data_IF_195997355310
#
_entry.id   IF_195997355310
#
_cell.length_a   1.000
_cell.length_b   1.000
_cell.length_c   1.000
_cell.angle_alpha   90.00
_cell.angle_beta   90.00
_cell.angle_gamma   90.00
#
_symmetry.space_group_name_H-M   'P 1'
#
loop_
_entity.id
_entity.type
_entity.pdbx_description
1 polymer ?
#
# COMPACT_ATOMS: atom_id res chain seq x y z
N UNK A 1 8.92 -3.28 24.70
CA UNK A 1 8.29 -3.96 25.60
C UNK A 1 7.31 -4.41 25.42
N UNK A 2 6.66 -5.45 24.56
CA UNK A 2 5.93 -6.10 24.57
C UNK A 2 6.15 -7.95 24.73
N UNK A 3 6.49 -7.59 26.43
CA UNK A 3 6.80 -9.48 26.68
C UNK A 3 5.52 -10.32 26.30
N UNK A 4 5.39 -11.50 26.00
CA UNK A 4 4.88 -12.44 27.00
C UNK A 4 5.73 -13.78 26.15
N UNK A 5 6.49 -14.35 27.16
CA UNK A 5 7.38 -15.67 27.18
C UNK A 5 6.34 -16.94 26.76
N UNK A 6 6.63 -17.92 26.10
CA UNK A 6 7.11 -19.31 26.61
C UNK A 6 6.88 -19.97 25.61
N UNK A 7 8.00 -21.06 25.99
CA UNK A 7 8.96 -22.10 24.99
C UNK A 7 7.98 -23.71 24.88
N UNK A 8 8.15 -23.81 23.19
CA UNK A 8 8.06 -25.30 23.05
C UNK A 8 8.65 -25.21 21.76
N UNK A 9 9.58 -25.93 21.12
CA UNK A 9 10.06 -26.33 20.07
C UNK A 9 9.45 -27.53 19.26
N UNK A 10 8.95 -26.92 18.15
CA UNK A 10 8.29 -28.19 17.15
C UNK A 10 9.47 -27.05 16.06
N UNK A 11 10.06 -28.27 15.48
CA UNK A 11 11.05 -28.05 14.36
C UNK A 11 9.89 -27.56 12.49
N UNK A 12 9.50 -26.17 12.55
CA UNK A 12 8.62 -25.93 11.49
C UNK A 12 9.08 -25.45 10.28
N UNK A 13 9.28 -25.60 9.33
CA UNK A 13 10.15 -24.90 8.50
C UNK A 13 9.42 -23.61 8.18
N UNK A 14 10.78 -22.42 8.65
CA UNK A 14 10.12 -20.79 8.79
C UNK A 14 10.48 -20.51 6.81
N UNK A 15 9.27 -20.60 6.79
CA UNK A 15 8.91 -19.48 5.58
C UNK A 15 9.66 -18.15 5.87
N UNK A 16 10.49 -18.02 5.07
CA UNK A 16 11.22 -16.46 5.02
C UNK A 16 10.07 -15.41 4.43
N UNK A 17 8.96 -15.73 5.42
CA UNK A 17 8.10 -14.31 4.53
C UNK A 17 9.24 -12.80 5.33
N UNK A 18 9.93 -12.18 5.06
CA UNK A 18 10.14 -11.29 4.84
C UNK A 18 9.29 -9.99 5.05
N UNK A 19 8.47 -10.20 6.37
CA UNK A 19 8.15 -8.87 6.72
C UNK A 19 9.14 -7.45 6.63
N UNK A 20 8.96 -6.86 5.62
CA UNK A 20 9.20 -5.41 5.85
C UNK A 20 9.18 -4.60 7.08
N UNK A 21 9.71 -4.89 8.24
CA UNK A 21 10.17 -4.44 9.06
C UNK A 21 10.60 -2.78 8.92
N UNK A 22 9.77 -1.96 8.32
CA UNK A 22 10.39 -0.42 8.29
C UNK A 22 9.23 0.70 7.90
N UNK A 23 7.73 0.80 9.12
CA UNK A 23 6.96 1.32 9.06
C UNK A 23 6.30 1.82 10.45
N UNK A 24 6.76 3.30 10.69
CA UNK A 24 6.86 4.20 11.46
C UNK A 24 5.27 4.18 11.91
N UNK A 25 5.05 4.59 12.99
CA UNK A 25 3.26 4.64 13.54
C UNK A 25 2.82 5.83 12.23
N UNK A 26 1.83 5.73 11.67
CA UNK A 26 0.78 6.79 10.88
C UNK A 26 0.09 6.02 9.82
N UNK A 27 0.00 4.99 9.73
CA UNK A 27 -0.93 3.87 8.04
C UNK A 27 -0.14 3.58 7.16
N UNK A 28 0.39 1.66 6.94
CA UNK A 28 1.13 1.75 6.57
C UNK A 28 0.42 1.30 4.52
N UNK A 29 0.21 2.53 3.95
CA UNK A 29 -0.62 2.13 2.70
C UNK A 29 0.13 1.79 1.71
N UNK A 30 -0.08 0.42 1.00
CA UNK A 30 0.47 0.02 -0.34
C UNK A 30 -0.41 0.25 -1.90
N UNK A 31 -0.06 0.83 -2.63
CA UNK A 31 -0.50 1.33 -3.78
C UNK A 31 -0.52 0.45 -4.84
N UNK A 32 -1.74 -0.38 -5.17
CA UNK A 32 -1.51 -1.75 -6.10
C UNK A 32 -1.08 -1.50 -7.68
N UNK A 33 -1.43 -2.55 -8.42
CA UNK A 33 -0.59 -2.16 -9.93
C UNK A 33 -1.32 -1.79 -10.61
N UNK A 34 -1.16 -0.78 -11.64
CA UNK A 34 -2.04 -0.45 -12.95
C UNK A 34 -3.28 -1.52 -13.06
N UNK A 35 -4.63 -1.86 -12.95
CA UNK A 35 -5.02 -2.40 -13.58
C UNK A 35 -6.12 -1.77 -14.90
N UNK A 36 -5.86 -2.22 -16.22
CA UNK A 36 -6.66 -1.91 -17.38
C UNK A 36 -7.93 -2.27 -17.16
N UNK A 37 -9.02 -1.15 -17.20
CA UNK A 37 -10.44 -1.76 -17.28
C UNK A 37 -10.87 -2.06 -19.15
N UNK A 38 -10.19 -0.85 -19.80
CA UNK A 38 -10.37 -0.76 -21.04
C UNK A 38 -11.01 0.17 -21.44
N UNK A 39 -10.97 0.84 -22.85
CA UNK A 39 -11.34 2.13 -23.13
C UNK A 39 -10.71 3.38 -22.38
N UNK A 40 -9.00 3.07 -21.83
CA UNK A 40 -8.38 4.03 -21.45
C UNK A 40 -8.23 4.17 -19.72
N UNK A 41 -9.55 3.17 -19.56
CA UNK A 41 -9.49 3.20 -18.11
C UNK A 41 -8.91 2.85 -17.29
N UNK A 42 -8.26 3.50 -16.22
CA UNK A 42 -6.99 2.24 -15.49
C UNK A 42 -7.24 2.36 -13.85
N UNK A 43 -7.13 1.68 -13.34
CA UNK A 43 -7.58 1.57 -11.61
C UNK A 43 -6.32 0.97 -11.11
N UNK A 44 -6.30 1.78 -9.84
CA UNK A 44 -5.53 1.34 -8.89
C UNK A 44 -5.70 0.98 -7.57
N UNK A 45 -5.66 0.31 -6.59
CA UNK A 45 -6.08 -0.01 -5.48
C UNK A 45 -4.67 -0.01 -4.03
N UNK A 46 -5.50 0.63 -2.78
CA UNK A 46 -5.14 1.12 -1.93
C UNK A 46 -5.05 0.19 -0.80
N UNK A 47 -4.00 -0.46 -0.76
CA UNK A 47 -4.25 -1.69 0.95
C UNK A 47 -3.73 -1.27 1.72
N UNK A 48 -4.15 -1.39 3.02
CA UNK A 48 -3.39 -1.49 4.46
C UNK A 48 -2.57 -2.33 4.26
N UNK A 49 -1.59 -2.43 5.63
CA UNK A 49 -0.92 -3.45 6.37
C UNK A 49 -1.53 -4.51 6.41
N UNK A 50 -2.65 -4.76 6.69
CA UNK A 50 -4.02 -5.91 6.88
C UNK A 50 -3.88 -6.70 5.33
N UNK A 51 -3.39 -5.88 4.54
CA UNK A 51 -3.77 -6.34 2.79
C UNK A 51 -5.20 -6.18 2.43
N UNK A 52 -6.04 -5.46 2.98
CA UNK A 52 -7.36 -4.90 2.64
C UNK A 52 -7.05 -3.32 1.97
N UNK A 53 -8.29 -3.72 0.92
CA UNK A 53 -8.36 -2.31 -0.08
C UNK A 53 -9.22 -1.89 0.83
N UNK A 54 -8.28 -0.11 0.74
CA UNK A 54 -8.76 1.09 1.51
C UNK A 54 -9.45 2.36 1.01
N UNK A 55 -8.97 1.68 -0.66
CA UNK A 55 -8.90 3.35 -1.23
C UNK A 55 -8.97 2.77 -2.64
N UNK A 56 -9.05 3.31 -3.24
CA UNK A 56 -8.49 3.48 -5.08
C UNK A 56 -9.02 4.51 -5.64
N UNK A 57 -8.11 4.66 -6.86
CA UNK A 57 -8.21 5.57 -7.99
C UNK A 57 -9.24 4.41 -9.21
N UNK A 58 -10.26 5.23 -10.18
CA UNK A 58 -10.48 5.03 -11.10
C UNK A 58 -10.41 6.18 -12.01
N UNK A 59 -9.07 6.25 -13.10
CA UNK A 59 -9.43 7.21 -13.87
C UNK A 59 -9.05 6.95 -15.47
N UNK A 60 -8.97 7.73 -16.39
CA UNK A 60 -8.88 8.13 -18.12
C UNK A 60 -7.69 8.69 -17.92
N UNK A 61 -6.90 9.78 -16.81
CA UNK A 61 -6.10 10.54 -16.63
C UNK A 61 -5.07 10.13 -16.18
N UNK A 62 -3.54 11.06 -15.96
CA UNK A 62 -2.68 10.90 -14.88
C UNK A 62 -2.70 10.71 -13.70
N UNK A 63 -2.58 9.52 -13.18
CA UNK A 63 -3.03 9.01 -11.77
C UNK A 63 -2.46 10.29 -10.56
N UNK A 64 -0.97 10.89 -11.28
CA UNK A 64 -0.49 11.95 -10.40
C UNK A 64 -0.97 13.31 -9.93
N UNK A 65 -2.43 13.97 -11.29
CA UNK A 65 -2.84 14.75 -10.59
C UNK A 65 -4.38 14.75 -10.34
N UNK A 66 -4.66 13.49 -10.29
CA UNK A 66 -5.85 13.18 -9.23
C UNK A 66 -6.18 13.79 -7.98
N UNK A 67 -5.38 14.27 -7.06
CA UNK A 67 -5.24 14.67 -5.95
C UNK A 67 -5.16 13.39 -4.56
N UNK A 68 -5.30 12.50 -5.34
CA UNK A 68 -4.97 11.35 -4.57
C UNK A 68 -3.44 10.67 -4.70
N UNK A 69 -3.38 10.31 -5.46
CA UNK A 69 -1.54 9.80 -5.69
C UNK A 69 -0.78 11.08 -5.92
N UNK A 70 0.36 11.30 -4.47
CA UNK A 70 1.65 11.58 -5.08
C UNK A 70 2.62 11.10 -6.09
N UNK A 71 3.38 12.04 -6.92
CA UNK A 71 4.56 11.06 -7.46
C UNK A 71 5.78 11.98 -7.66
N UNK A 72 6.70 11.76 -7.90
CA UNK A 72 8.64 12.17 -8.05
C UNK A 72 7.89 12.10 -8.88
N UNK A 73 9.40 13.35 -9.53
CA UNK A 73 10.58 13.17 -10.90
C UNK A 73 10.65 11.77 -11.66
N UNK A 74 11.22 12.32 -12.85
CA UNK A 74 11.62 11.02 -13.55
C UNK A 74 12.98 9.76 -13.33
N UNK A 75 12.68 8.95 -12.98
CA UNK A 75 11.52 8.47 -12.92
C UNK A 75 10.20 8.19 -12.22
N UNK A 76 8.93 8.20 -13.16
CA UNK A 76 7.32 8.00 -12.08
C UNK A 76 7.66 7.13 -11.62
N UNK A 77 7.98 7.53 -10.05
CA UNK A 77 6.99 6.56 -8.98
C UNK A 77 6.15 7.19 -8.01
N UNK A 78 5.44 6.53 -7.30
CA UNK A 78 4.42 7.00 -6.45
C UNK A 78 5.24 7.30 -4.98
N UNK A 79 4.85 8.36 -4.87
CA UNK A 79 5.30 8.57 -3.23
C UNK A 79 4.84 9.43 -2.19
N UNK A 80 3.74 9.18 -2.40
CA UNK A 80 2.75 9.54 -1.60
C UNK A 80 1.16 9.60 -1.56
N UNK A 81 0.31 9.15 -0.91
CA UNK A 81 -0.88 8.99 -1.20
C UNK A 81 -1.88 9.58 0.22
N UNK A 82 -3.04 10.23 -0.49
CA UNK A 82 -4.05 11.04 0.16
C UNK A 82 -5.31 10.30 0.10
N UNK A 83 -5.72 9.89 1.80
CA UNK A 83 -6.59 9.18 1.63
C UNK A 83 -7.69 10.17 1.35
N UNK A 84 -9.23 9.51 0.71
CA UNK A 84 -10.12 10.28 -0.10
C UNK A 84 -11.52 10.54 1.37
N UNK A 85 -11.43 9.30 1.94
CA UNK A 85 -12.22 9.40 3.21
C UNK A 85 -11.79 10.32 4.29
N UNK A 86 -10.64 10.26 4.80
CA UNK A 86 -9.90 11.20 6.14
C UNK A 86 -9.50 12.65 5.56
N UNK A 87 -8.68 12.73 4.00
CA UNK A 87 -8.53 14.04 3.56
C UNK A 87 -6.45 13.68 4.29
N UNK A 88 -5.99 12.79 5.17
CA UNK A 88 -4.89 12.89 5.21
C UNK A 88 -3.78 12.27 4.53
N UNK A 89 -2.84 12.80 4.56
CA UNK A 89 -1.72 12.08 3.77
C UNK A 89 -0.43 11.34 4.66
#
# INVERSE_FOLDING_TARGET
MCEHQFITVFLAASSLAGSALAICPGFNYGIGNQQKLGNGISRWTVYDDSCKAVDGLTTTKNPCTQGIFGCSGSPIKFNSYKSTFTGLK
#
